data_IF_873281736156
#
_entry.id   IF_873281736156
#
_cell.length_a   1.000
_cell.length_b   1.000
_cell.length_c   1.000
_cell.angle_alpha   90.00
_cell.angle_beta   90.00
_cell.angle_gamma   90.00
#
_symmetry.space_group_name_H-M   'P 1'
#
loop_
_entity.id
_entity.type
_entity.pdbx_description
1 polymer ?
#
# COMPACT_ATOMS: atom_id res chain seq x y z
N UNK A 1 -68.22 -70.97 -3.08
CA UNK A 1 -67.82 -69.82 -3.84
C UNK A 1 -67.60 -68.51 -2.93
N UNK A 2 -66.00 -68.10 -2.78
CA UNK A 2 -65.67 -67.05 -2.65
C UNK A 2 -65.12 -66.16 -3.53
N UNK A 3 -65.58 -65.58 -4.25
CA UNK A 3 -64.83 -64.14 -5.45
C UNK A 3 -64.03 -63.19 -4.33
N UNK A 4 -62.75 -63.49 -4.77
CA UNK A 4 -61.84 -62.25 -4.29
C UNK A 4 -62.33 -61.38 -4.95
N UNK A 5 -62.57 -59.84 -4.76
CA UNK A 5 -62.57 -58.32 -5.50
C UNK A 5 -60.95 -57.85 -5.43
N UNK A 6 -60.14 -58.55 -5.76
CA UNK A 6 -58.79 -58.00 -6.05
C UNK A 6 -59.22 -56.63 -6.29
N UNK A 7 -59.14 -55.27 -5.03
CA UNK A 7 -59.76 -53.98 -5.45
C UNK A 7 -58.76 -53.41 -6.50
N UNK A 8 -59.39 -52.08 -6.99
CA UNK A 8 -58.73 -50.87 -7.95
C UNK A 8 -57.78 -50.71 -7.62
N UNK A 9 -57.49 -50.59 -6.14
CA UNK A 9 -56.34 -49.29 -5.31
C UNK A 9 -54.94 -50.28 -5.58
N UNK A 10 -54.23 -51.26 -6.08
CA UNK A 10 -53.45 -51.95 -6.55
C UNK A 10 -52.89 -51.15 -7.83
N UNK A 11 -53.63 -51.21 -8.90
CA UNK A 11 -53.13 -50.22 -10.36
C UNK A 11 -52.94 -48.73 -10.05
N UNK A 12 -53.83 -48.04 -8.81
CA UNK A 12 -53.78 -46.74 -8.53
C UNK A 12 -52.54 -46.71 -7.96
N UNK A 13 -51.68 -47.24 -7.15
CA UNK A 13 -50.73 -47.23 -6.55
C UNK A 13 -49.42 -47.13 -7.67
N UNK A 14 -49.01 -48.48 -8.51
CA UNK A 14 -49.04 -48.73 -9.37
C UNK A 14 -48.47 -47.26 -10.37
N UNK A 15 -49.87 -46.71 -10.96
CA UNK A 15 -49.64 -45.60 -11.78
C UNK A 15 -49.04 -43.98 -11.12
N UNK A 16 -49.31 -43.86 -9.77
CA UNK A 16 -48.80 -43.00 -9.03
C UNK A 16 -47.39 -42.64 -8.93
N UNK A 17 -46.71 -44.63 -8.41
CA UNK A 17 -45.18 -44.52 -8.51
C UNK A 17 -44.69 -44.03 -10.13
N UNK A 18 -45.18 -44.40 -11.15
CA UNK A 18 -44.53 -43.96 -12.70
C UNK A 18 -44.74 -42.28 -12.90
N UNK A 19 -45.97 -42.08 -12.28
CA UNK A 19 -45.65 -40.47 -12.00
C UNK A 19 -44.71 -39.56 -11.21
N UNK A 20 -44.65 -40.45 -10.33
CA UNK A 20 -43.41 -39.94 -9.41
C UNK A 20 -42.15 -40.46 -9.97
N UNK A 21 -42.45 -40.87 -10.03
CA UNK A 21 -40.55 -41.40 -10.80
C UNK A 21 -40.36 -40.85 -12.75
N UNK A 22 -41.27 -40.55 -13.15
CA UNK A 22 -41.21 -39.51 -14.20
C UNK A 22 -41.02 -38.20 -13.94
N UNK A 23 -41.45 -37.53 -12.82
CA UNK A 23 -41.31 -36.35 -12.28
C UNK A 23 -39.61 -36.32 -11.95
N UNK A 24 -39.34 -37.30 -11.05
CA UNK A 24 -37.91 -37.49 -10.64
C UNK A 24 -36.92 -37.29 -11.78
N UNK A 25 -37.28 -38.22 -12.72
CA UNK A 25 -36.35 -38.50 -13.90
C UNK A 25 -36.43 -37.00 -14.33
N UNK A 26 -37.23 -36.22 -14.38
CA UNK A 26 -37.45 -35.00 -15.34
C UNK A 26 -36.08 -34.46 -14.36
N UNK A 27 -36.51 -34.17 -13.23
CA UNK A 27 -36.47 -33.13 -12.08
C UNK A 27 -34.68 -33.38 -12.00
N UNK A 28 -34.32 -34.66 -11.90
CA UNK A 28 -33.00 -34.94 -12.16
C UNK A 28 -32.22 -34.95 -13.19
N UNK A 29 -32.77 -34.72 -14.72
CA UNK A 29 -32.26 -33.92 -15.72
C UNK A 29 -32.26 -32.43 -15.86
N UNK A 30 -32.76 -31.44 -15.14
CA UNK A 30 -32.78 -30.42 -14.73
C UNK A 30 -31.93 -29.70 -14.02
N UNK A 31 -31.66 -30.73 -13.21
CA UNK A 31 -30.19 -30.72 -11.68
C UNK A 31 -29.44 -31.19 -12.45
N UNK A 32 -28.85 -31.96 -12.97
CA UNK A 32 -27.78 -32.65 -13.90
C UNK A 32 -27.53 -31.18 -14.70
N UNK A 33 -28.31 -30.54 -15.57
CA UNK A 33 -27.73 -29.31 -16.69
C UNK A 33 -28.10 -28.42 -15.99
N UNK A 34 -27.99 -27.92 -14.82
CA UNK A 34 -27.50 -26.77 -13.65
C UNK A 34 -26.33 -27.21 -13.31
N UNK A 35 -26.02 -28.50 -12.83
CA UNK A 35 -24.69 -28.71 -12.20
C UNK A 35 -23.89 -28.26 -13.51
N UNK A 36 -23.74 -29.06 -14.43
CA UNK A 36 -23.16 -28.86 -15.95
C UNK A 36 -22.94 -27.30 -15.78
N UNK A 37 -24.01 -26.15 -15.58
CA UNK A 37 -23.48 -24.95 -16.25
C UNK A 37 -23.04 -24.52 -14.91
N UNK A 38 -23.04 -24.49 -13.73
CA UNK A 38 -22.32 -24.60 -12.74
C UNK A 38 -20.46 -24.36 -12.98
N UNK A 39 -20.23 -25.78 -12.85
CA UNK A 39 -19.06 -26.12 -13.36
C UNK A 39 -18.44 -25.45 -14.80
N UNK A 40 -18.88 -24.97 -15.97
CA UNK A 40 -18.48 -24.32 -16.77
C UNK A 40 -18.59 -22.75 -16.39
N UNK A 41 -18.82 -22.35 -15.16
CA UNK A 41 -19.23 -21.18 -14.28
C UNK A 41 -17.57 -21.02 -14.07
N UNK A 42 -18.29 -22.23 -13.64
CA UNK A 42 -16.67 -22.50 -12.36
C UNK A 42 -15.43 -22.59 -13.09
N UNK A 43 -15.27 -22.92 -14.40
CA UNK A 43 -13.88 -22.86 -15.17
C UNK A 43 -13.56 -21.78 -15.57
N UNK A 44 -14.60 -20.77 -15.88
CA UNK A 44 -14.42 -19.28 -16.15
C UNK A 44 -13.80 -18.49 -15.06
N UNK A 45 -14.49 -19.04 -14.11
CA UNK A 45 -14.43 -18.31 -12.78
C UNK A 45 -12.88 -18.73 -12.20
N UNK A 46 -12.36 -19.90 -12.68
CA UNK A 46 -10.66 -20.55 -12.57
C UNK A 46 -9.76 -19.93 -13.31
N UNK A 47 -10.28 -19.03 -14.94
CA UNK A 47 -9.47 -18.19 -15.37
C UNK A 47 -9.34 -17.26 -14.69
N UNK A 48 -10.47 -16.49 -14.38
CA UNK A 48 -10.72 -15.44 -14.06
C UNK A 48 -9.51 -14.80 -12.37
N UNK A 49 -9.36 -16.05 -11.38
CA UNK A 49 -9.29 -16.05 -10.48
C UNK A 49 -7.78 -15.99 -11.09
N UNK A 50 -6.79 -17.06 -11.57
CA UNK A 50 -5.58 -16.62 -12.38
C UNK A 50 -5.17 -15.52 -12.81
N UNK A 51 -6.03 -14.62 -13.21
CA UNK A 51 -5.99 -13.37 -14.02
C UNK A 51 -5.33 -12.36 -12.45
N UNK A 52 -6.07 -12.71 -11.63
CA UNK A 52 -6.37 -12.42 -10.22
C UNK A 52 -4.70 -12.32 -9.81
N UNK A 53 -4.43 -13.42 -9.45
CA UNK A 53 -3.27 -13.96 -8.94
C UNK A 53 -2.08 -12.97 -9.49
N UNK A 54 -2.38 -12.86 -11.00
CA UNK A 54 -1.35 -12.62 -11.93
C UNK A 54 -1.17 -10.90 -11.20
N UNK A 55 -2.45 -10.36 -11.13
CA UNK A 55 -2.28 -8.60 -11.02
C UNK A 55 -1.97 -8.75 -9.43
N UNK A 56 -2.10 -9.77 -8.41
CA UNK A 56 -1.73 -9.36 -6.92
C UNK A 56 -0.29 -9.80 -7.00
N UNK A 57 0.17 -10.81 -7.96
CA UNK A 57 1.73 -10.42 -7.52
C UNK A 57 2.61 -9.71 -8.69
N UNK A 58 2.33 -8.78 -9.46
CA UNK A 58 2.42 -7.20 -9.75
C UNK A 58 2.61 -6.37 -8.90
N UNK A 59 1.22 -6.21 -8.14
CA UNK A 59 0.96 -5.17 -7.48
C UNK A 59 1.60 -5.47 -5.73
N UNK A 60 2.32 -6.38 -5.38
CA UNK A 60 3.05 -7.19 -4.17
C UNK A 60 4.56 -6.55 -4.67
N UNK A 61 4.77 -6.62 -5.52
CA UNK A 61 6.47 -6.63 -6.28
C UNK A 61 6.32 -5.04 -6.00
N UNK A 62 5.23 -3.83 -6.40
CA UNK A 62 5.53 -2.65 -6.63
C UNK A 62 5.46 -2.09 -5.30
N UNK A 63 4.79 -2.91 -4.24
CA UNK A 63 4.47 -2.98 -2.87
C UNK A 63 6.00 -2.81 -2.43
N UNK A 64 6.95 -3.70 -2.53
CA UNK A 64 8.35 -4.17 -2.15
C UNK A 64 9.32 -3.30 -2.69
N UNK A 65 9.06 -2.63 -4.04
CA UNK A 65 10.02 -1.69 -4.64
C UNK A 65 9.57 -0.08 -3.52
N UNK A 66 8.35 0.56 -3.81
CA UNK A 66 7.80 1.24 -2.87
C UNK A 66 9.06 1.19 -1.22
N UNK A 67 8.54 0.11 -0.61
CA UNK A 67 8.91 0.20 0.52
C UNK A 67 10.88 0.37 0.60
N UNK A 68 11.10 0.40 -0.30
CA UNK A 68 12.52 0.22 -0.45
C UNK A 68 12.80 1.64 -0.78
N UNK A 69 12.04 2.37 -1.67
CA UNK A 69 12.25 3.91 -1.75
C UNK A 69 11.79 4.81 -0.65
N UNK A 70 10.96 4.18 0.08
CA UNK A 70 10.31 5.18 1.20
C UNK A 70 11.91 4.92 2.45
N UNK A 71 12.15 3.69 2.78
CA UNK A 71 13.12 3.67 3.61
C UNK A 71 14.59 4.52 3.10
N UNK A 72 14.64 4.70 1.77
CA UNK A 72 15.62 5.56 1.21
C UNK A 72 15.73 7.00 1.41
N UNK A 73 14.25 7.26 1.23
CA UNK A 73 13.90 8.75 1.31
C UNK A 73 14.21 9.37 3.10
N UNK A 74 13.74 8.48 3.93
CA UNK A 74 13.72 8.55 5.22
C UNK A 74 15.02 8.69 5.65
N UNK A 75 16.03 7.73 5.32
CA UNK A 75 17.26 7.39 5.91
C UNK A 75 18.28 8.92 5.27
N UNK A 76 17.51 9.36 3.70
CA UNK A 76 17.94 10.61 3.66
C UNK A 76 17.68 11.97 4.00
N UNK A 77 16.61 11.85 4.45
CA UNK A 77 15.97 12.87 5.67
C UNK A 77 16.33 13.11 6.77
N UNK A 78 17.02 11.79 7.60
CA UNK A 78 17.70 11.62 8.33
C UNK A 78 19.27 12.47 8.37
N UNK A 79 19.73 12.07 7.09
CA UNK A 79 21.03 12.73 6.91
C UNK A 79 21.07 14.22 6.93
N UNK A 80 20.05 14.55 6.00
CA UNK A 80 20.20 16.51 6.04
C UNK A 80 19.36 16.91 7.21
N UNK A 81 18.84 16.13 8.20
CA UNK A 81 18.95 16.81 9.51
C UNK A 81 19.75 16.68 10.54
N UNK A 82 20.60 15.77 10.34
CA UNK A 82 22.19 15.76 10.91
C UNK A 82 23.01 16.48 10.35
N UNK A 83 22.94 16.68 9.33
CA UNK A 83 23.92 18.14 8.78
C UNK A 83 23.51 19.26 8.96
N UNK A 84 22.09 19.65 8.84
CA UNK A 84 21.40 20.74 9.27
C UNK A 84 21.94 21.01 10.95
N UNK A 85 21.58 20.00 11.63
CA UNK A 85 21.73 20.23 13.26
C UNK A 85 23.50 20.65 13.35
N UNK A 86 24.46 19.93 12.86
CA UNK A 86 25.41 20.22 12.85
C UNK A 86 25.97 21.52 12.45
N UNK A 87 25.70 21.74 11.13
CA UNK A 87 26.00 23.85 10.83
C UNK A 87 25.37 24.45 11.65
N UNK A 88 24.01 24.37 12.17
CA UNK A 88 23.47 25.22 13.01
C UNK A 88 23.93 25.28 14.13
N UNK A 89 24.85 24.17 14.59
CA UNK A 89 25.45 24.53 16.01
C UNK A 89 26.73 24.95 15.91
N UNK A 90 27.28 24.94 14.39
CA UNK A 90 28.38 25.36 14.41
C UNK A 90 28.36 26.97 14.06
N UNK A 91 27.12 27.77 13.89
CA UNK A 91 26.68 28.62 13.21
C UNK A 91 26.55 29.69 14.48
N UNK A 92 25.70 28.82 15.36
CA UNK A 92 25.75 29.80 16.57
C UNK A 92 26.88 30.02 17.65
N UNK A 93 27.89 28.77 17.67
CA UNK A 93 29.32 29.23 18.00
C UNK A 93 30.04 30.34 17.32
N UNK A 94 29.64 30.58 16.17
CA UNK A 94 30.62 31.40 15.54
C UNK A 94 29.80 32.97 16.05
N UNK A 95 28.82 32.61 15.99
CA UNK A 95 27.89 34.17 16.18
C UNK A 95 28.10 34.33 17.64
N UNK A 96 27.80 33.46 18.61
CA UNK A 96 28.56 34.21 20.09
C UNK A 96 30.10 34.62 20.08
N UNK A 97 31.16 34.28 19.57
CA UNK A 97 32.45 34.72 19.38
C UNK A 97 32.37 35.88 18.71
N UNK A 98 31.79 36.34 17.15
CA UNK A 98 31.76 37.18 17.00
C UNK A 98 30.99 38.31 18.01
N UNK A 99 30.01 38.04 18.53
CA UNK A 99 28.80 38.68 19.59
C UNK A 99 29.99 38.95 20.59
N UNK A 100 30.85 38.40 21.44
CA UNK A 100 32.04 38.69 22.14
C UNK A 100 33.08 39.47 22.12
N UNK A 101 33.64 39.65 20.35
CA UNK A 101 34.50 40.66 19.99
C UNK A 101 33.53 41.93 19.77
N UNK A 102 32.66 41.74 18.99
CA UNK A 102 31.90 43.36 18.66
C UNK A 102 31.44 44.27 19.90
N UNK A 103 31.33 43.47 21.03
CA UNK A 103 31.18 43.53 22.53
C UNK A 103 32.41 44.63 23.30
N UNK A 104 33.15 43.79 22.89
CA UNK A 104 34.80 44.53 23.85
C UNK A 104 35.20 45.52 22.42
N UNK A 105 35.06 45.43 21.40
CA UNK A 105 35.14 46.53 20.66
C UNK A 105 34.48 47.65 21.04
N UNK A 106 33.00 47.59 21.33
CA UNK A 106 32.36 48.43 21.44
C UNK A 106 32.64 49.00 22.42
N UNK A 107 33.08 48.35 23.94
CA UNK A 107 33.12 49.02 24.99
C UNK A 107 34.60 49.44 24.87
N UNK A 108 35.33 49.37 24.13
CA UNK A 108 36.75 50.62 23.54
C UNK A 108 36.31 51.55 23.46
N UNK A 109 35.24 51.30 21.91
CA UNK A 109 35.01 52.38 21.71
C UNK A 109 34.48 53.94 22.45
N UNK A 110 33.54 53.11 23.17
CA UNK A 110 32.26 53.65 24.28
C UNK A 110 33.25 54.56 25.33
N UNK A 111 34.24 54.16 25.79
CA UNK A 111 35.17 54.86 26.49
C UNK A 111 36.95 55.61 25.61
N UNK A 112 36.71 56.23 24.79
CA UNK A 112 37.57 56.85 24.07
C UNK A 112 38.47 58.25 24.43
N UNK A 113 39.95 57.83 25.26
CA UNK A 113 40.28 58.58 25.71
C UNK A 113 40.25 59.93 25.44
N UNK A 114 40.44 61.43 26.02
CA UNK A 114 39.64 62.27 26.00
C UNK A 114 40.65 63.11 25.01
N UNK A 115 40.30 64.10 24.15
CA UNK A 115 40.97 64.36 22.64
C UNK A 115 41.83 65.14 23.18
N UNK A 116 41.82 65.89 24.08
CA UNK A 116 42.46 66.81 24.04
C UNK A 116 43.78 67.27 25.54
N UNK A 117 44.51 66.29 26.25
CA UNK A 117 45.33 66.21 26.94
C UNK A 117 46.03 64.37 26.85
N UNK A 118 46.25 64.20 25.85
CA UNK A 118 47.01 62.69 25.97
C UNK A 118 47.84 62.78 26.36
N UNK A 119 48.90 62.06 27.54
CA UNK A 119 50.43 61.67 27.80
C UNK A 119 51.01 60.59 26.72
N UNK A 120 52.25 60.94 26.28
CA UNK A 120 52.97 60.33 25.53
C UNK A 120 52.73 58.99 25.46
N UNK A 121 52.31 57.96 26.47
CA UNK A 121 51.62 56.70 27.07
C UNK A 121 50.85 56.30 26.19
N UNK A 122 49.50 57.17 26.56
CA UNK A 122 48.23 56.89 25.82
C UNK A 122 48.47 57.72 24.24
N UNK A 123 49.16 58.20 23.69
CA UNK A 123 49.49 58.40 22.54
C UNK A 123 49.35 56.45 22.01
N UNK A 124 50.58 56.04 22.22
CA UNK A 124 51.00 55.06 21.78
C UNK A 124 50.03 53.74 22.56
N UNK A 125 49.32 54.08 23.07
CA UNK A 125 48.08 52.96 23.26
C UNK A 125 47.21 52.75 22.06
N UNK A 126 46.72 54.61 21.84
CA UNK A 126 45.76 54.54 20.84
C UNK A 126 46.11 53.83 19.06
N UNK A 127 47.82 53.98 19.04
CA UNK A 127 48.31 53.45 17.64
C UNK A 127 48.17 52.18 17.76
N UNK A 128 48.65 51.53 18.56
CA UNK A 128 48.33 50.53 19.09
C UNK A 128 46.83 49.29 19.12
N UNK A 129 46.11 50.51 19.44
CA UNK A 129 44.41 49.95 19.42
C UNK A 129 44.36 49.86 17.92
N UNK A 130 44.64 50.67 16.89
CA UNK A 130 44.28 51.62 15.70
C UNK A 130 44.94 50.19 14.86
N UNK A 131 46.66 49.77 14.95
CA UNK A 131 46.99 48.54 14.50
C UNK A 131 46.74 47.14 14.35
N UNK A 132 45.64 47.29 15.44
CA UNK A 132 45.11 45.66 16.26
C UNK A 132 43.73 45.54 15.12
N UNK A 133 43.00 47.01 15.50
CA UNK A 133 41.80 47.07 14.55
C UNK A 133 42.03 46.83 13.36
N UNK A 134 43.05 47.57 12.53
CA UNK A 134 43.71 47.35 11.06
C UNK A 134 43.43 45.66 10.88
N UNK A 135 44.61 44.60 11.64
CA UNK A 135 45.09 43.60 11.48
C UNK A 135 43.47 42.85 11.62
N UNK A 136 42.81 43.14 12.44
CA UNK A 136 41.36 42.22 12.88
C UNK A 136 40.32 42.60 11.86
N UNK A 137 40.06 43.25 11.29
CA UNK A 137 38.95 43.95 10.49
C UNK A 137 39.19 42.71 9.33
N UNK A 138 40.21 42.35 8.76
CA UNK A 138 40.57 41.48 7.11
C UNK A 138 39.40 39.91 7.79
N UNK A 139 40.03 39.80 9.05
CA UNK A 139 39.67 38.19 9.66
C UNK A 139 38.45 38.39 9.89
N UNK A 140 38.03 39.91 10.48
CA UNK A 140 36.46 39.53 10.79
C UNK A 140 35.53 39.44 9.59
N UNK A 141 35.78 39.83 8.46
CA UNK A 141 35.28 40.23 7.11
C UNK A 141 35.31 39.09 6.66
N UNK A 142 36.48 37.98 6.55
CA UNK A 142 36.57 36.45 6.31
C UNK A 142 35.45 35.96 6.71
N UNK A 143 35.27 36.07 8.33
CA UNK A 143 34.25 35.02 9.39
C UNK A 143 32.93 35.68 8.85
N UNK A 144 32.58 36.82 8.57
CA UNK A 144 31.35 37.35 7.70
C UNK A 144 30.78 36.81 6.99
N UNK A 145 32.03 36.37 6.15
CA UNK A 145 31.61 35.42 4.77
C UNK A 145 31.03 34.58 5.11
N UNK A 146 32.42 33.91 5.30
CA UNK A 146 31.60 32.19 6.10
C UNK A 146 30.36 31.71 6.61
N UNK A 147 29.99 33.15 7.36
CA UNK A 147 28.72 33.02 8.04
C UNK A 147 27.46 32.95 6.93
N UNK A 148 27.61 33.99 6.01
CA UNK A 148 26.85 33.94 4.82
C UNK A 148 26.56 33.00 4.17
N UNK A 149 27.66 32.20 3.76
CA UNK A 149 27.87 31.02 3.01
C UNK A 149 27.42 29.96 3.72
N UNK A 150 27.57 29.77 4.87
CA UNK A 150 27.07 28.96 6.02
C UNK A 150 25.61 28.69 6.02
N UNK A 151 24.79 30.19 6.03
CA UNK A 151 23.16 30.06 6.26
C UNK A 151 22.71 30.31 4.95
N UNK A 152 23.47 30.51 3.70
CA UNK A 152 23.59 29.86 2.36
C UNK A 152 22.92 28.27 2.16
N UNK A 153 23.93 27.74 2.99
CA UNK A 153 24.18 26.16 2.89
C UNK A 153 23.16 25.14 3.38
N UNK A 154 22.57 26.08 4.79
CA UNK A 154 21.45 25.81 5.43
C UNK A 154 20.00 25.97 4.72
N UNK A 155 20.05 26.77 4.23
CA UNK A 155 18.99 27.01 2.89
C UNK A 155 18.54 25.89 2.20
N UNK A 156 20.17 25.68 1.35
CA UNK A 156 19.51 25.06 0.44
C UNK A 156 19.30 23.43 1.27
N UNK A 157 19.84 22.97 2.27
CA UNK A 157 19.81 21.48 2.94
C UNK A 157 18.11 21.63 3.30
N UNK A 158 17.43 23.11 3.91
CA UNK A 158 15.99 23.03 3.73
C UNK A 158 15.30 23.08 2.72
N UNK A 159 15.53 23.38 1.87
CA UNK A 159 14.82 22.82 0.27
C UNK A 159 15.20 21.43 -0.29
N UNK A 160 15.80 21.10 -0.10
CA UNK A 160 16.37 19.60 -0.11
C UNK A 160 15.50 18.21 0.81
N UNK A 161 15.30 18.75 1.85
CA UNK A 161 14.69 18.09 2.56
C UNK A 161 13.34 18.16 2.60
N UNK A 162 12.62 19.42 2.48
CA UNK A 162 10.97 19.81 1.93
C UNK A 162 10.68 18.85 0.78
N UNK A 163 12.04 18.91 -0.27
CA UNK A 163 11.62 17.98 -1.45
C UNK A 163 11.72 16.53 -1.39
N UNK A 164 12.66 16.34 -0.43
CA UNK A 164 12.89 14.90 -0.07
C UNK A 164 11.05 14.31 0.83
N UNK A 165 10.74 14.94 1.69
CA UNK A 165 9.64 15.19 2.38
C UNK A 165 8.52 15.05 1.14
N UNK A 166 8.16 15.65 0.35
CA UNK A 166 7.29 15.84 -0.51
C UNK A 166 7.44 14.38 -1.06
N UNK A 167 8.57 14.05 -1.69
CA UNK A 167 8.74 12.68 -2.29
C UNK A 167 8.12 10.98 -1.39
N UNK A 168 8.69 11.37 -0.81
CA UNK A 168 8.19 10.36 0.95
C UNK A 168 6.65 10.65 0.81
N UNK A 169 5.43 11.86 1.26
CA UNK A 169 4.54 11.30 1.02
C UNK A 169 3.80 11.14 -0.03
N UNK A 170 4.12 11.13 -1.55
CA UNK A 170 3.95 10.82 -2.86
C UNK A 170 3.86 9.46 -3.02
N UNK A 171 5.09 8.86 -1.96
CA UNK A 171 5.26 7.53 -2.30
C UNK A 171 4.34 7.00 -1.25
N UNK A 172 3.97 7.02 -0.33
CA UNK A 172 2.95 6.88 0.90
C UNK A 172 2.14 6.79 0.56
N UNK A 173 1.34 7.48 -0.33
CA UNK A 173 0.20 7.96 -0.72
C UNK A 173 -0.08 6.81 -1.56
N UNK A 174 0.90 6.43 -2.73
CA UNK A 174 0.92 5.63 -3.63
C UNK A 174 0.60 4.57 -3.28
N UNK A 175 1.72 4.01 -2.15
CA UNK A 175 1.61 2.68 -0.89
C UNK A 175 0.48 2.28 -0.76
N UNK A 176 -0.55 3.55 0.04
CA UNK A 176 -1.87 3.00 0.57
C UNK A 176 -2.75 3.08 -0.48
N UNK A 177 -2.65 3.30 -1.74
CA UNK A 177 -3.92 2.82 -2.95
C UNK A 177 -3.59 1.73 -3.25
N UNK A 178 -2.32 1.06 -3.71
CA UNK A 178 -1.86 -0.07 -3.82
C UNK A 178 -2.22 -1.54 -2.46
N UNK A 179 -2.31 -1.01 -1.48
CA UNK A 179 -2.82 -1.51 -0.64
C UNK A 179 -4.19 -1.93 -0.19
N UNK A 180 -4.64 -0.72 -0.94
CA UNK A 180 -6.51 -0.88 -0.64
C UNK A 180 -7.11 -1.64 -2.07
N UNK A 181 -5.92 -1.40 -3.22
CA UNK A 181 -6.52 -2.33 -4.10
C UNK A 181 -6.15 -3.83 -4.29
N UNK A 182 -4.97 -4.31 -3.17
CA UNK A 182 -4.78 -5.62 -3.26
C UNK A 182 -5.65 -6.49 -2.10
N UNK A 183 -6.20 -5.25 -1.40
CA UNK A 183 -7.20 -6.18 -0.16
C UNK A 183 -9.07 -6.08 -0.98
N UNK A 184 -8.73 -4.87 -2.06
CA UNK A 184 -10.26 -5.35 -2.74
C UNK A 184 -10.37 -6.42 -3.68
N UNK A 185 -8.75 -6.79 -4.71
CA UNK A 185 -8.67 -7.79 -5.08
C UNK A 185 -9.22 -9.30 -4.55
N UNK A 186 -8.27 -9.52 -3.57
CA UNK A 186 -8.49 -10.27 -2.80
C UNK A 186 -9.69 -10.92 -2.00
N UNK A 187 -10.25 -9.76 -1.87
CA UNK A 187 -11.73 -9.90 -0.86
C UNK A 187 -12.59 -10.37 -2.12
N UNK A 188 -12.34 -9.72 -3.86
CA UNK A 188 -13.21 -10.40 -5.03
C UNK A 188 -12.89 -11.93 -5.17
N UNK A 189 -11.51 -12.01 -5.03
CA UNK A 189 -10.97 -13.55 -5.26
C UNK A 189 -11.63 -15.15 -4.30
N UNK A 190 -11.35 -13.74 -2.94
CA UNK A 190 -12.17 -14.91 -1.98
C UNK A 190 -13.70 -15.62 -2.37
N UNK A 191 -14.41 -14.19 -2.27
CA UNK A 191 -15.58 -13.94 -2.34
C UNK A 191 -16.32 -15.10 -3.74
N UNK A 192 -15.19 -15.17 -5.20
CA UNK A 192 -15.61 -15.76 -6.05
C UNK A 192 -15.55 -17.23 -5.40
N UNK A 193 -14.37 -17.71 -5.29
CA UNK A 193 -13.97 -18.85 -4.60
C UNK A 193 -15.13 -19.57 -3.55
N UNK A 194 -15.42 -18.91 -2.86
CA UNK A 194 -16.50 -19.10 -1.90
C UNK A 194 -18.00 -19.30 -2.35
N UNK A 195 -18.36 -18.33 -3.39
CA UNK A 195 -19.62 -19.00 -3.93
C UNK A 195 -19.73 -20.28 -4.68
N UNK A 196 -18.34 -20.34 -5.74
CA UNK A 196 -18.42 -21.01 -6.33
C UNK A 196 -18.31 -22.44 -6.12
N UNK A 197 -17.91 -23.23 -4.56
CA UNK A 197 -17.55 -23.97 -3.62
C UNK A 197 -18.88 -24.06 -3.26
N UNK A 198 -19.50 -23.38 -3.01
CA UNK A 198 -21.03 -23.62 -2.02
C UNK A 198 -21.78 -23.95 -3.08
N UNK A 199 -22.05 -23.42 -4.47
CA UNK A 199 -22.83 -23.50 -5.36
C UNK A 199 -22.93 -25.52 -6.33
N UNK A 200 -21.15 -24.95 -6.34
CA UNK A 200 -21.09 -27.04 -6.85
C UNK A 200 -21.87 -27.66 -5.72
N UNK A 201 -21.16 -27.73 -4.63
CA UNK A 201 -21.28 -28.65 -2.96
C UNK A 201 -23.31 -28.57 -3.20
N UNK A 202 -23.54 -27.55 -3.39
CA UNK A 202 -24.98 -27.48 -3.28
C UNK A 202 -25.92 -28.49 -4.53
N UNK A 203 -25.23 -28.11 -5.72
CA UNK A 203 -25.80 -28.84 -7.03
C UNK A 203 -25.73 -30.45 -7.01
N UNK A 204 -24.09 -31.18 -6.47
CA UNK A 204 -23.82 -32.37 -6.04
C UNK A 204 -24.67 -33.05 -5.14
N UNK A 205 -25.00 -32.08 -4.39
CA UNK A 205 -25.76 -33.05 -2.78
C UNK A 205 -27.24 -33.13 -3.97
N UNK A 206 -28.11 -32.41 -4.34
CA UNK A 206 -29.36 -32.14 -5.06
C UNK A 206 -29.20 -33.64 -5.57
N UNK A 207 -27.93 -33.47 -6.73
CA UNK A 207 -28.13 -34.62 -8.15
C UNK A 207 -27.97 -36.02 -7.24
N UNK A 208 -27.13 -36.31 -5.95
CA UNK A 208 -27.17 -37.44 -5.05
C UNK A 208 -28.25 -37.26 -4.35
N UNK A 209 -29.30 -36.83 -4.36
CA UNK A 209 -30.34 -37.16 -3.50
C UNK A 209 -31.61 -37.16 -4.04
N UNK A 210 -31.34 -37.04 -5.45
CA UNK A 210 -32.37 -37.56 -6.63
C UNK A 210 -32.03 -38.93 -6.89
N UNK A 211 -30.59 -38.71 -7.12
CA UNK A 211 -30.45 -40.55 -7.72
C UNK A 211 -30.73 -41.08 -6.82
N UNK A 212 -30.20 -41.20 -5.12
CA UNK A 212 -31.10 -42.02 -4.34
C UNK A 212 -32.48 -42.42 -4.43
N UNK A 213 -33.28 -41.18 -4.64
CA UNK A 213 -34.72 -41.26 -4.59
C UNK A 213 -35.24 -41.85 -6.06
N UNK A 214 -34.71 -42.04 -7.07
CA UNK A 214 -34.83 -42.48 -8.17
C UNK A 214 -34.42 -44.01 -8.10
N UNK A 215 -33.76 -44.65 -7.29
CA UNK A 215 -33.36 -45.88 -6.99
C UNK A 215 -34.12 -46.15 -6.33
N UNK A 216 -34.70 -45.84 -5.45
CA UNK A 216 -35.79 -46.10 -3.91
C UNK A 216 -36.87 -46.58 -5.06
N UNK A 217 -37.06 -46.21 -5.59
CA UNK A 217 -38.46 -46.51 -6.61
C UNK A 217 -38.54 -47.36 -7.77
N UNK A 218 -37.26 -48.01 -7.39
CA UNK A 218 -36.57 -48.99 -8.67
C UNK A 218 -36.28 -48.41 -10.27
N UNK A 219 -36.27 -47.12 -10.20
CA UNK A 219 -36.09 -46.69 -11.39
C UNK A 219 -34.34 -46.35 -11.61
N UNK A 220 -34.15 -45.96 -12.97
CA UNK A 220 -32.84 -45.89 -13.55
C UNK A 220 -32.39 -44.47 -13.69
N UNK A 221 -31.20 -44.06 -13.27
CA UNK A 221 -31.28 -43.02 -13.42
C UNK A 221 -31.05 -42.59 -15.08
N UNK A 222 -31.48 -41.64 -15.88
CA UNK A 222 -31.58 -41.26 -17.07
C UNK A 222 -29.78 -41.04 -17.12
N UNK A 223 -29.01 -41.58 -18.63
CA UNK A 223 -28.03 -41.41 -18.91
C UNK A 223 -28.03 -40.07 -19.76
N UNK A 224 -27.87 -38.94 -19.25
CA UNK A 224 -27.86 -37.56 -19.71
C UNK A 224 -26.72 -37.70 -20.58
N UNK A 225 -26.51 -37.66 -21.71
CA UNK A 225 -25.26 -37.58 -22.97
C UNK A 225 -24.49 -36.14 -22.64
N UNK A 226 -23.60 -36.76 -22.59
CA UNK A 226 -22.12 -35.93 -22.55
C UNK A 226 -22.16 -34.84 -23.55
N UNK A 227 -23.24 -33.79 -23.90
CA UNK A 227 -22.60 -32.76 -24.74
C UNK A 227 -21.43 -32.13 -24.69
N UNK A 228 -20.65 -32.33 -25.56
CA UNK A 228 -19.53 -31.85 -26.02
C UNK A 228 -19.04 -30.55 -25.56
N UNK A 229 -18.42 -29.89 -24.35
CA UNK A 229 -17.65 -28.69 -23.70
C UNK A 229 -17.66 -27.53 -25.00
N UNK A 230 -18.80 -26.90 -25.52
CA UNK A 230 -18.33 -25.37 -26.13
C UNK A 230 -17.67 -24.82 -25.70
N UNK A 231 -16.12 -24.83 -26.43
CA UNK A 231 -15.07 -24.02 -25.83
C UNK A 231 -15.22 -22.66 -25.83
N UNK A 232 -15.10 -22.16 -24.87
CA UNK A 232 -15.46 -20.40 -24.72
C UNK A 232 -15.26 -19.75 -25.84
N UNK A 233 -15.92 -19.28 -26.37
CA UNK A 233 -15.58 -18.29 -27.88
C UNK A 233 -14.61 -16.92 -27.32
N UNK A 234 -13.48 -17.15 -27.64
CA UNK A 234 -12.43 -16.48 -27.17
C UNK A 234 -12.84 -15.08 -27.87
N UNK A 235 -12.48 -13.56 -27.54
CA UNK A 235 -13.00 -12.47 -27.20
C UNK A 235 -12.01 -11.31 -26.89
#
# INVERSE_FOLDING_TARGET
MLLALAGPAAGQRAAQSTAELTRLQAEYRDETARARRLRAEAAAAAAEIVDLDRQLRELRRAEAEDDVQMEAQRARLKELAEREAALVAALSRERAAQGRLLSALQMMSRKPPPPLLIPADQAVDTVRASILIRAITPDLQKRAETLVERQAEIGRIRRLAALSSERLFTVESAQNDRRAEIEGLTARKTALRSVLRAEAARAERATKALEARIRELGGQTPQVAEAPAEAPAAR
#
